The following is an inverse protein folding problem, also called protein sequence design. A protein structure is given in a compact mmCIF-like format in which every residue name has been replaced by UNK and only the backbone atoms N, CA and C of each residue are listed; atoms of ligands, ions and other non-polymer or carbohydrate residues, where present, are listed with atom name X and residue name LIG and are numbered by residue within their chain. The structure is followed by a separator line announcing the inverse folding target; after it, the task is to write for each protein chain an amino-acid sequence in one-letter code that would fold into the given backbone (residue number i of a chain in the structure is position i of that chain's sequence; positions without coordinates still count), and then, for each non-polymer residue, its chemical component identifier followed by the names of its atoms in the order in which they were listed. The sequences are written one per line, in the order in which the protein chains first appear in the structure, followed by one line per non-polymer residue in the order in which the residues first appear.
data_IF_377832360626
#
_entry.id   IF_377832360626
#
_cell.length_a   1.000
_cell.length_b   1.000
_cell.length_c   1.000
_cell.angle_alpha   90.00
_cell.angle_beta   90.00
_cell.angle_gamma   90.00
#
_symmetry.space_group_name_H-M   'P 1'
#
loop_
_entity.id
_entity.type
_entity.pdbx_description
1 polymer ?
#
# COMPACT_ATOMS: atom_id res chain seq x y z
N UNK A 1 -0.25 -12.44 7.84
CA UNK A 1 1.05 -12.53 7.24
C UNK A 1 1.54 -11.60 8.07
N UNK A 2 3.08 -12.01 8.73
CA UNK A 2 3.68 -11.51 9.89
C UNK A 2 3.84 -9.94 9.55
N UNK A 3 3.98 -8.69 10.51
CA UNK A 3 3.86 -7.53 10.26
C UNK A 3 5.76 -7.48 10.37
N UNK A 4 6.23 -6.98 9.02
CA UNK A 4 7.37 -6.72 8.57
C UNK A 4 7.79 -7.46 7.80
N UNK A 5 7.31 -8.44 7.40
CA UNK A 5 7.73 -9.49 5.99
C UNK A 5 7.41 -8.18 4.69
N UNK A 6 8.60 -8.79 4.21
CA UNK A 6 8.00 -7.89 2.48
C UNK A 6 6.76 -8.31 2.22
N UNK A 7 5.96 -9.36 2.29
CA UNK A 7 5.05 -9.43 1.69
C UNK A 7 4.31 -8.63 2.52
N UNK A 8 4.05 -8.39 3.87
CA UNK A 8 3.04 -7.49 4.51
C UNK A 8 3.38 -5.84 4.07
N UNK A 9 4.55 -5.84 4.11
CA UNK A 9 5.01 -4.53 3.71
C UNK A 9 4.68 -4.09 1.72
N UNK A 10 4.59 -5.01 1.33
CA UNK A 10 4.34 -5.05 -0.31
C UNK A 10 2.29 -4.67 -0.57
N UNK A 11 1.51 -5.05 0.29
CA UNK A 11 0.20 -5.20 0.68
C UNK A 11 0.11 -3.33 1.51
N UNK A 12 0.59 -3.18 1.90
CA UNK A 12 0.15 -2.25 3.32
C UNK A 12 0.42 -1.60 2.53
N UNK A 13 1.96 -1.14 1.67
CA UNK A 13 2.46 0.05 0.80
C UNK A 13 1.71 0.03 -0.13
N UNK A 14 1.05 -0.64 -0.90
CA UNK A 14 -0.22 -0.35 -2.05
C UNK A 14 -1.30 0.01 -1.71
N UNK A 15 -1.87 -1.03 -0.11
CA UNK A 15 -3.09 -0.10 -0.18
C UNK A 15 -3.12 1.54 0.70
N UNK A 16 -1.96 1.91 1.04
CA UNK A 16 -1.22 3.54 1.72
C UNK A 16 -0.85 3.85 0.03
N UNK A 17 -0.55 3.35 -1.02
CA UNK A 17 -0.48 4.07 -2.32
C UNK A 17 -2.06 4.28 -3.05
N UNK A 18 -2.60 3.35 -2.96
CA UNK A 18 -3.85 3.62 -3.33
C UNK A 18 -4.76 4.77 -2.34
N UNK A 19 -4.77 4.44 -1.33
CA UNK A 19 -5.50 5.68 -0.30
C UNK A 19 -4.83 6.83 -0.83
N UNK A 20 -3.30 7.15 -0.89
CA UNK A 20 -3.07 8.64 -1.10
C UNK A 20 -3.51 8.85 -2.68
N UNK A 21 -3.32 7.81 -3.45
CA UNK A 21 -4.17 8.57 -5.05
C UNK A 21 -5.94 8.87 -4.98
N UNK A 22 -6.09 8.00 -4.29
CA UNK A 22 -7.87 8.22 -4.52
C UNK A 22 -8.69 9.18 -3.07
N UNK A 23 -8.09 9.21 -2.04
CA UNK A 23 -8.16 10.49 -1.31
C UNK A 23 -7.52 11.58 -1.19
N UNK A 24 -6.19 12.05 -1.91
CA UNK A 24 -5.50 13.32 -1.58
C UNK A 24 -5.54 13.70 -3.27
N UNK A 25 -5.55 12.59 -5.11
CA UNK A 25 -5.26 13.24 -5.64
C UNK A 25 -3.68 13.12 -6.27
N UNK A 26 -3.20 12.36 -5.99
CA UNK A 26 -1.25 12.22 -5.92
C UNK A 26 -1.72 11.80 -6.78
N UNK A 27 -0.67 11.85 -7.64
CA UNK A 27 -0.26 11.51 -9.24
C UNK A 27 0.58 10.31 -9.16
N UNK A 28 0.35 9.37 -9.73
CA UNK A 28 1.42 7.96 -9.85
C UNK A 28 2.35 8.18 -10.46
N UNK A 29 2.70 9.35 -11.68
CA UNK A 29 4.05 9.78 -12.41
C UNK A 29 4.55 10.40 -11.86
N UNK A 30 4.35 11.37 -10.57
CA UNK A 30 5.31 12.00 -9.87
C UNK A 30 5.74 11.14 -8.72
N UNK A 31 5.14 9.84 -8.00
CA UNK A 31 5.80 9.06 -7.17
C UNK A 31 6.63 8.03 -8.10
N UNK A 32 6.46 7.44 -9.36
CA UNK A 32 6.95 6.82 -9.80
C UNK A 32 8.53 7.57 -10.11
N UNK A 33 8.67 9.01 -10.48
CA UNK A 33 9.90 9.77 -10.24
C UNK A 33 10.36 9.74 -9.24
N UNK A 34 9.78 10.27 -8.10
CA UNK A 34 10.19 10.17 -7.06
C UNK A 34 11.15 8.83 -6.42
N UNK A 35 10.52 7.96 -6.52
CA UNK A 35 10.83 6.81 -5.66
C UNK A 35 11.90 5.80 -7.33
N UNK A 36 12.05 6.56 -8.12
CA UNK A 36 13.06 6.12 -9.20
C UNK A 36 12.95 5.06 -10.25
N UNK A 37 11.28 4.65 -10.17
CA UNK A 37 10.65 3.57 -11.41
C UNK A 37 9.97 4.01 -12.32
N UNK A 38 10.09 2.75 -13.20
CA UNK A 38 8.88 3.23 -14.34
C UNK A 38 7.82 3.66 -13.98
N UNK A 39 7.09 4.22 -14.56
CA UNK A 39 5.23 5.08 -14.00
C UNK A 39 4.43 3.12 -14.92
N UNK A 40 5.12 2.71 -15.76
CA UNK A 40 4.31 0.83 -15.62
C UNK A 40 4.33 -0.08 -14.34
N UNK A 41 5.66 -0.01 -13.73
CA UNK A 41 6.00 -0.87 -12.49
C UNK A 41 5.23 -0.29 -10.97
N UNK A 42 5.10 0.92 -11.47
CA UNK A 42 4.31 1.55 -10.18
C UNK A 42 2.84 1.32 -10.19
N UNK A 43 2.45 1.03 -11.50
CA UNK A 43 0.99 1.05 -12.24
C UNK A 43 0.45 -0.63 -11.63
N UNK A 44 1.27 -1.65 -12.07
CA UNK A 44 1.37 -2.64 -11.88
C UNK A 44 1.08 -3.15 -10.49
N UNK A 45 2.52 -2.77 -9.58
CA UNK A 45 2.26 -2.48 -7.88
C UNK A 45 1.27 -2.17 -7.64
N UNK A 46 0.20 -0.95 -7.86
CA UNK A 46 -0.81 -0.04 -7.59
C UNK A 46 -1.68 -1.62 -7.98
N UNK A 47 -2.02 -2.23 -8.99
CA UNK A 47 -3.01 -2.82 -9.49
C UNK A 47 -2.75 -4.81 -8.88
N UNK A 48 -1.96 -4.56 -8.10
CA UNK A 48 -1.42 -5.88 -7.59
C UNK A 48 -0.84 -7.04 -7.97
N UNK A 49 -0.79 -6.68 -9.66
CA UNK A 49 0.04 -7.84 -10.34
C UNK A 49 2.02 -8.19 -10.39
N UNK A 50 2.41 -6.74 -9.14
CA UNK A 50 3.76 -7.03 -8.96
C UNK A 50 4.14 -6.43 -8.08
N UNK A 51 4.68 -7.20 -7.01
CA UNK A 51 5.48 -6.88 -6.01
C UNK A 51 6.57 -5.81 -5.97
N UNK A 52 7.08 -4.83 -5.37
CA UNK A 52 8.28 -4.18 -5.08
C UNK A 52 9.57 -5.73 -4.05
N UNK A 53 10.72 -4.94 -4.92
CA UNK A 53 11.95 -5.83 -4.15
C UNK A 53 11.92 -4.62 -2.86
N UNK A 54 12.50 -5.39 -1.94
CA UNK A 54 13.37 -4.66 -0.80
C UNK A 54 13.54 -3.29 -0.94
N UNK A 55 14.71 -2.43 -2.11
CA UNK A 55 15.30 -1.51 -1.88
C UNK A 55 14.04 -0.48 -2.41
N UNK A 56 12.66 -0.85 -3.47
CA UNK A 56 12.03 -0.28 -4.08
C UNK A 56 10.81 0.10 -2.91
N UNK A 57 11.03 -0.88 -2.27
CA UNK A 57 9.77 -0.64 -1.03
C UNK A 57 10.67 0.34 0.50
N UNK A 58 11.57 -0.05 0.49
CA UNK A 58 12.64 1.73 1.57
C UNK A 58 12.45 2.51 0.41
N UNK A 59 12.40 2.56 -0.52
CA UNK A 59 12.79 4.57 -1.38
C UNK A 59 11.22 4.48 -0.96
N UNK A 60 10.41 3.77 -1.91
CA UNK A 60 9.00 4.26 -1.51
C UNK A 60 8.58 4.36 0.20
N UNK A 61 8.55 4.05 1.03
CA UNK A 61 8.51 4.40 2.69
C UNK A 61 8.85 5.55 3.06
N UNK A 62 10.43 5.79 2.62
CA UNK A 62 11.04 7.20 2.93
C UNK A 62 10.13 8.10 2.48
N UNK A 63 9.81 7.93 0.81
CA UNK A 63 9.14 8.81 0.05
C UNK A 63 8.31 9.25 0.17
N UNK A 64 7.19 8.47 1.02
CA UNK A 64 5.59 8.81 1.66
C UNK A 64 5.91 9.23 2.96
N UNK A 65 6.49 8.58 3.59
CA UNK A 65 7.21 9.52 4.58
C UNK A 65 7.01 10.70 4.81
N UNK A 66 8.33 11.42 4.02
CA UNK A 66 8.91 12.59 3.91
C UNK A 66 7.97 13.33 3.38
N UNK A 67 6.93 13.18 2.52
CA UNK A 67 5.94 13.96 1.84
C UNK A 67 4.13 13.91 2.07
N UNK A 68 4.10 12.66 3.31
CA UNK A 68 2.70 13.18 3.10
C UNK A 68 2.80 12.16 4.40
N UNK A 69 3.43 12.11 5.45
CA UNK A 69 3.51 12.06 6.76
C UNK A 69 2.14 12.45 7.67
N UNK A 70 1.95 13.75 7.90
CA UNK A 70 1.48 14.68 8.06
C UNK A 70 -0.30 14.04 8.03
N UNK A 71 -0.63 13.89 6.67
CA UNK A 71 -1.80 13.54 5.98
C UNK A 71 -1.80 11.74 6.55
N UNK A 72 -0.80 10.99 6.60
CA UNK A 72 -1.24 9.67 7.13
C UNK A 72 -1.37 9.93 8.86
N UNK A 73 -0.72 10.52 9.68
CA UNK A 73 -0.76 10.76 10.64
C UNK A 73 -2.48 11.04 11.19
N UNK A 74 -2.82 12.09 10.12
CA UNK A 74 -4.51 12.31 10.58
C UNK A 74 -5.49 10.96 10.20
N UNK A 75 -4.66 10.13 9.75
CA UNK A 75 -5.59 8.73 9.21
C UNK A 75 -4.77 7.58 10.04
N UNK A 76 -4.38 8.01 11.17
CA UNK A 76 -3.15 6.63 11.91
C UNK A 76 -4.40 5.29 12.53
N UNK A 77 -5.19 5.72 12.86
CA UNK A 77 -6.32 5.09 13.62
C UNK A 77 -6.68 3.92 12.72
N UNK A 78 -7.13 4.69 11.15
CA UNK A 78 -7.49 3.81 10.49
C UNK A 78 -6.69 2.46 9.80
N UNK A 79 -5.05 3.17 9.64
CA UNK A 79 -4.03 2.67 8.88
C UNK A 79 -3.58 1.68 9.94
N UNK A 80 -3.58 1.70 11.29
CA UNK A 80 -3.74 0.93 12.09
C UNK A 80 -4.33 -0.69 12.15
N UNK A 81 -5.78 -0.01 11.79
CA UNK A 81 -6.75 -1.30 11.53
C UNK A 81 -6.17 -2.13 10.25
N UNK A 82 -6.19 -1.29 9.53
CA UNK A 82 -5.45 -2.35 8.08
C UNK A 82 -4.02 -2.96 8.47
N UNK A 83 -3.28 -1.88 9.02
CA UNK A 83 -1.88 -3.19 9.89
C UNK A 83 -2.49 -4.45 10.42
N UNK A 84 -3.47 -4.12 11.01
CA UNK A 84 -4.14 -5.45 11.45
C UNK A 84 -4.92 -6.69 10.86
N UNK A 85 -5.94 -6.16 9.63
CA UNK A 85 -6.14 -6.76 8.75
C UNK A 85 -5.10 -7.87 7.73
N UNK A 86 -4.46 -6.91 7.43
CA UNK A 86 -3.01 -7.55 6.24
C UNK A 86 -2.19 -8.51 7.12
N UNK A 87 -2.32 -8.39 8.63
CA UNK A 87 -1.77 -9.34 9.63
C UNK A 87 -2.62 -10.87 9.58
N UNK A 88 -3.91 -10.52 9.42
CA UNK A 88 -4.42 -11.88 9.34
C UNK A 88 -4.86 -12.60 8.23
N UNK A 89 -4.58 -12.05 6.99
CA UNK A 89 -4.48 -12.58 5.65
C UNK A 89 -3.72 -13.71 5.36
N UNK A 90 -4.08 -14.82 5.26
CA UNK A 90 -3.64 -15.93 5.31
C UNK A 90 -3.91 -16.95 3.67
N UNK A 91 -4.84 -16.64 3.01
CA UNK A 91 -5.16 -17.44 1.95
C UNK A 91 -4.59 -16.17 0.23
N UNK A 92 -4.40 -16.69 -0.44
CA UNK A 92 -4.53 -15.98 -1.53
C UNK A 92 -6.07 -14.94 -2.08
N UNK A 93 -6.75 -15.80 -1.88
CA UNK A 93 -8.28 -15.56 -1.88
C UNK A 93 -8.54 -14.22 -0.92
N UNK A 94 -8.50 -14.10 -0.02
CA UNK A 94 -8.32 -13.06 1.29
C UNK A 94 -7.16 -11.93 0.87
N UNK A 95 -6.35 -12.48 -0.03
CA UNK A 95 -5.52 -11.18 -0.27
C UNK A 95 -6.32 -10.19 -1.57
N UNK A 96 -6.72 -11.53 -2.30
CA UNK A 96 -7.32 -10.36 -3.99
C UNK A 96 -8.70 -9.69 -3.33
N UNK A 97 -9.32 -10.43 -2.25
CA UNK A 97 -10.48 -9.57 -1.88
C UNK A 97 -10.37 -8.36 -1.09
N UNK A 98 -9.25 -8.61 -0.54
CA UNK A 98 -8.83 -7.41 0.26
C UNK A 98 -8.31 -5.84 -0.65
N UNK A 99 -7.76 -6.66 -1.85
CA UNK A 99 -7.21 -5.76 -2.86
C UNK A 99 -8.01 -5.31 -4.36
N UNK A 100 -9.05 -5.58 -3.98
CA UNK A 100 -10.36 -5.30 -4.74
C UNK A 100 -11.32 -4.47 -3.71
N UNK A 101 -11.49 -4.99 -2.48
CA UNK A 101 -12.65 -3.76 -1.86
C UNK A 101 -11.90 -3.30 -0.86
N UNK A 102 -10.21 -2.61 -0.90
CA UNK A 102 -9.46 -1.81 -0.13
C UNK A 102 -10.23 -2.31 1.55
N UNK A 103 -9.60 -1.38 2.02
CA UNK A 103 -10.35 -1.39 3.88
C UNK A 103 -12.14 -2.31 3.96
N UNK A 104 -12.73 -2.07 2.97
CA UNK A 104 -14.49 -2.14 3.13
C UNK A 104 -14.23 -3.85 2.72
N UNK A 105 -13.37 -4.86 2.49
CA UNK A 105 -13.24 -5.76 2.20
C UNK A 105 -14.09 -7.08 3.00
N UNK A 106 -13.79 -6.54 4.57
CA UNK A 106 -14.58 -7.65 5.58
C UNK A 106 -15.81 -7.36 6.47
N UNK A 107 -16.64 -6.59 5.47
CA UNK A 107 -17.97 -6.06 5.98
C UNK A 107 -19.16 -6.84 5.55
N UNK A 108 -18.28 -8.02 5.06
CA UNK A 108 -19.20 -9.44 4.48
C UNK A 108 -18.69 -10.51 5.81
N UNK A 109 -19.20 -10.54 6.87
CA UNK A 109 -19.46 -11.72 7.70
C UNK A 109 -20.67 -11.42 8.90
#
# INVERSE_FOLDING_TARGET
MEKGTKEFRNEYNRYVLKFLIDNYYISRIELSKAIGLASSYVREFDNGTRNFGTEALDRFEDMVFSKYEPLLLNHSFELEQIKKMISELNTPEEIDRFRLKGANALELN
#
